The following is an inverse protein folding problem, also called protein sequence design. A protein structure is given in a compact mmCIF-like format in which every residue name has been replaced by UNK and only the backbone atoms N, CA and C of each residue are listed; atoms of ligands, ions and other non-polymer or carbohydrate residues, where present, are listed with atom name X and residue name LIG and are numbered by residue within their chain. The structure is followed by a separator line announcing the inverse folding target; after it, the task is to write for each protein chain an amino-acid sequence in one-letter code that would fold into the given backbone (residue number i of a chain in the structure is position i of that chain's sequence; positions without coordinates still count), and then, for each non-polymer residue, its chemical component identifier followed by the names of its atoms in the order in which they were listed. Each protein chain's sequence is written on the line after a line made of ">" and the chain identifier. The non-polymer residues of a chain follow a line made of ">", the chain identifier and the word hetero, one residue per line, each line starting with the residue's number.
data_IF_496629236910
#
_entry.id   IF_496629236910
#
_cell.length_a   1.000
_cell.length_b   1.000
_cell.length_c   1.000
_cell.angle_alpha   90.00
_cell.angle_beta   90.00
_cell.angle_gamma   90.00
#
_symmetry.space_group_name_H-M   'P 1'
#
loop_
_entity.id
_entity.type
_entity.pdbx_description
1 polymer ?
#
# COMPACT_ATOMS: atom_id res chain seq x y z
N UNK A 1 21.44 8.84 18.90
CA UNK A 1 20.73 8.48 17.37
C UNK A 1 19.45 7.78 17.79
N UNK A 2 18.40 8.32 17.22
CA UNK A 2 16.99 8.04 17.80
C UNK A 2 16.91 7.05 16.50
N UNK A 3 16.57 5.77 16.28
CA UNK A 3 15.86 5.22 15.47
C UNK A 3 14.21 5.71 14.81
N UNK A 4 13.71 6.12 14.75
CA UNK A 4 12.71 6.57 14.75
C UNK A 4 12.09 5.15 13.61
N UNK A 5 11.17 4.31 14.46
CA UNK A 5 10.07 3.05 13.86
C UNK A 5 9.43 3.92 12.23
N UNK A 6 10.20 4.18 11.27
CA UNK A 6 9.32 3.98 9.94
C UNK A 6 8.52 2.72 9.81
N UNK A 7 7.46 3.38 9.82
CA UNK A 7 6.11 1.90 9.59
C UNK A 7 6.62 0.76 9.32
N UNK A 8 6.51 -0.30 9.81
CA UNK A 8 6.80 -1.35 9.55
C UNK A 8 5.45 -2.16 8.14
N UNK A 9 4.98 -1.23 7.60
CA UNK A 9 3.80 -1.71 6.66
C UNK A 9 4.61 -2.00 5.44
N UNK A 10 4.56 -3.38 5.36
CA UNK A 10 5.29 -3.85 3.80
C UNK A 10 4.18 -4.10 2.55
N UNK A 11 4.39 -3.32 1.91
CA UNK A 11 3.43 -3.80 0.35
C UNK A 11 4.12 -4.18 -0.31
N UNK A 12 3.01 -5.49 -0.87
CA UNK A 12 3.87 -5.97 -2.44
C UNK A 12 3.51 -4.95 -3.43
N UNK A 13 4.45 -5.14 -4.79
CA UNK A 13 3.92 -4.22 -5.79
C UNK A 13 4.30 -5.18 -6.99
N UNK A 14 2.81 -5.25 -7.81
CA UNK A 14 2.97 -5.62 -8.92
C UNK A 14 2.64 -5.16 -10.47
N UNK A 15 2.96 -5.19 -11.21
CA UNK A 15 2.60 -4.77 -12.38
C UNK A 15 1.85 -5.34 -13.48
N UNK A 16 0.72 -5.08 -13.29
CA UNK A 16 -0.14 -5.73 -14.50
C UNK A 16 -0.17 -4.72 -15.98
N UNK A 17 0.21 -5.42 -16.71
CA UNK A 17 1.09 -5.12 -18.09
C UNK A 17 0.00 -5.30 -19.12
N UNK A 18 -1.31 -5.69 -18.84
CA UNK A 18 -3.01 -5.59 -19.58
C UNK A 18 -3.00 -4.21 -19.37
N UNK A 19 -3.44 -3.82 -18.44
CA UNK A 19 -3.67 -2.42 -17.75
C UNK A 19 -3.20 -1.15 -17.80
N UNK A 20 -1.30 -1.58 -18.11
CA UNK A 20 -0.38 -0.72 -17.62
C UNK A 20 -0.53 -0.08 -16.39
N UNK A 21 -0.79 -0.43 -15.00
CA UNK A 21 -0.95 0.16 -13.80
C UNK A 21 -0.11 -0.90 -12.99
N UNK A 22 0.67 -0.41 -11.77
CA UNK A 22 1.03 -0.97 -10.62
C UNK A 22 -0.06 -1.40 -9.70
N UNK A 23 -0.31 -2.52 -9.31
CA UNK A 23 -1.14 -3.15 -8.04
C UNK A 23 -0.26 -2.97 -6.52
N UNK A 24 -0.99 -2.52 -5.92
CA UNK A 24 -0.61 -2.46 -4.34
C UNK A 24 -1.20 -3.18 -3.55
N UNK A 25 -0.20 -4.38 -2.82
CA UNK A 25 -1.02 -4.84 -1.44
C UNK A 25 -0.81 -4.98 -0.31
N UNK A 26 -1.54 -5.00 0.28
CA UNK A 26 -0.93 -5.11 1.74
C UNK A 26 -0.34 -6.45 2.11
N UNK A 27 0.88 -6.89 2.59
CA UNK A 27 1.20 -8.02 3.08
C UNK A 27 0.94 -8.93 4.06
N UNK A 28 0.00 -8.09 5.36
CA UNK A 28 -0.48 -8.52 6.48
C UNK A 28 -1.94 -8.99 6.04
N UNK A 29 -2.86 -8.50 4.89
CA UNK A 29 -3.83 -8.49 4.82
C UNK A 29 -4.19 -8.22 3.29
N UNK A 30 -4.16 -9.31 2.43
CA UNK A 30 -4.12 -9.63 0.87
C UNK A 30 -5.76 -8.75 0.06
N UNK A 31 -6.70 -8.26 1.51
CA UNK A 31 -7.86 -8.15 1.01
C UNK A 31 -7.70 -6.16 0.74
N UNK A 32 -6.50 -5.63 0.81
CA UNK A 32 -5.87 -4.39 1.08
C UNK A 32 -4.86 -4.37 -0.42
N UNK A 33 -5.94 -4.53 -1.62
CA UNK A 33 -5.44 -3.75 -2.82
C UNK A 33 -5.99 -2.74 -3.36
N UNK A 34 -4.99 -2.25 -4.18
CA UNK A 34 -5.12 -0.74 -4.66
C UNK A 34 -4.21 -0.54 -5.92
N UNK A 35 -4.48 0.14 -7.23
CA UNK A 35 -4.05 0.28 -8.28
C UNK A 35 -3.63 1.84 -8.52
N UNK A 36 -2.80 2.21 -9.39
CA UNK A 36 -2.23 3.41 -9.85
C UNK A 36 -1.21 3.53 -11.08
N UNK A 37 -1.56 4.45 -11.56
CA UNK A 37 -0.10 4.52 -12.85
C UNK A 37 1.15 4.42 -12.52
N UNK A 38 1.39 4.95 -11.14
CA UNK A 38 3.04 4.80 -10.65
C UNK A 38 2.93 4.08 -9.32
N UNK A 39 3.77 3.66 -8.91
CA UNK A 39 4.15 2.80 -7.58
C UNK A 39 3.71 3.88 -6.43
N UNK A 40 3.87 5.04 -6.53
CA UNK A 40 3.36 6.22 -5.35
C UNK A 40 1.94 6.26 -5.15
N UNK A 41 1.52 6.17 -6.62
CA UNK A 41 0.09 6.66 -6.23
C UNK A 41 -0.61 5.19 -5.94
N UNK A 42 -0.59 4.13 -6.24
CA UNK A 42 -0.72 2.70 -5.85
C UNK A 42 -0.68 2.91 -4.17
N UNK A 43 0.52 3.21 -4.03
CA UNK A 43 0.66 2.94 -2.46
C UNK A 43 -0.23 4.02 -1.59
N UNK A 44 -0.41 5.17 -2.34
CA UNK A 44 -1.54 5.81 -1.52
C UNK A 44 -2.51 5.88 -1.86
N UNK A 45 -3.49 5.29 -2.89
CA UNK A 45 -4.34 4.96 -3.17
C UNK A 45 -4.66 3.74 -1.75
N UNK A 46 -3.61 2.52 -1.95
CA UNK A 46 -4.00 1.45 -0.54
C UNK A 46 -3.95 2.21 0.30
N UNK A 47 -2.97 3.20 1.02
CA UNK A 47 -2.73 3.85 2.15
C UNK A 47 -3.93 4.52 2.21
N UNK A 48 -4.83 5.14 1.63
CA UNK A 48 -6.21 5.91 1.92
C UNK A 48 -7.28 4.48 1.97
N UNK A 49 -7.12 3.43 1.20
CA UNK A 49 -8.11 2.55 1.68
C UNK A 49 -7.90 1.91 3.16
N UNK A 50 -7.02 1.74 3.53
CA UNK A 50 -6.69 1.09 4.59
C UNK A 50 -7.18 2.00 5.94
N UNK A 51 -6.71 3.42 5.79
CA UNK A 51 -7.47 4.64 6.65
C UNK A 51 -9.14 4.67 6.52
N UNK A 52 -9.44 4.44 5.02
CA UNK A 52 -10.88 4.70 5.36
C UNK A 52 -11.67 3.40 5.94
N UNK A 53 -11.06 2.20 6.08
CA UNK A 53 -11.25 0.91 6.32
C UNK A 53 -11.03 0.76 8.02
N UNK A 54 -10.40 2.28 8.74
CA UNK A 54 -9.77 1.65 9.86
C UNK A 54 -8.78 0.63 10.25
N UNK A 55 -7.77 0.54 9.45
CA UNK A 55 -7.00 -0.42 9.86
C UNK A 55 -5.32 0.23 9.84
N UNK A 56 -5.41 1.98 9.89
CA UNK A 56 -4.34 2.37 10.54
C UNK A 56 -4.74 2.93 12.43
N UNK A 57 -4.56 1.68 12.58
CA UNK A 57 -4.11 1.10 14.46
C UNK A 57 -2.82 1.21 14.75
N UNK A 58 -2.27 2.52 14.71
CA UNK A 58 -0.72 2.75 15.27
C UNK A 58 0.36 2.65 14.25
N UNK A 59 0.64 3.52 13.86
CA UNK A 59 2.56 4.00 13.44
C UNK A 59 2.49 5.37 14.09
#
# INVERSE_FOLDING_TARGET
>A
MTFEKYSHNWFSIALDTEKQVFIANDKADPTFEATGITIESAVQNLKTIMAIQGNLQDA
#
